data_IF_165411091360
#
_entry.id   IF_165411091360
#
_cell.length_a   1.000
_cell.length_b   1.000
_cell.length_c   1.000
_cell.angle_alpha   90.00
_cell.angle_beta   90.00
_cell.angle_gamma   90.00
#
_symmetry.space_group_name_H-M   'P 1'
#
loop_
_entity.id
_entity.type
_entity.pdbx_description
1 polymer ?
#
# COMPACT_ATOMS: atom_id res chain seq x y z
N UNK A 1 12.51 20.75 -9.43
CA UNK A 1 12.08 19.82 -10.45
C UNK A 1 12.62 19.12 -10.71
N UNK A 2 12.18 17.48 -10.92
CA UNK A 2 13.59 16.88 -11.14
C UNK A 2 12.64 15.32 -12.03
N UNK A 3 13.57 14.87 -12.82
CA UNK A 3 13.33 14.00 -13.40
C UNK A 3 12.65 12.48 -13.11
N UNK A 4 11.54 12.42 -12.94
CA UNK A 4 11.16 10.80 -11.90
C UNK A 4 10.35 9.74 -12.47
N UNK A 5 10.67 8.95 -12.67
CA UNK A 5 10.35 7.25 -12.95
C UNK A 5 9.39 6.72 -12.37
N UNK A 6 8.09 6.76 -12.94
CA UNK A 6 7.11 6.01 -12.17
C UNK A 6 6.41 4.33 -12.34
N UNK A 7 6.84 3.61 -11.74
CA UNK A 7 6.45 1.96 -12.37
C UNK A 7 5.70 1.71 -11.62
N UNK A 8 4.53 1.22 -12.07
CA UNK A 8 3.20 0.49 -11.60
C UNK A 8 2.06 1.87 -11.59
N UNK A 9 0.88 1.65 -12.50
CA UNK A 9 0.13 2.78 -12.38
C UNK A 9 -1.19 2.02 -11.78
N UNK A 10 -1.40 1.04 -11.11
CA UNK A 10 -2.36 0.70 -10.33
C UNK A 10 -3.33 1.55 -9.73
N UNK A 11 -4.29 1.18 -8.80
CA UNK A 11 -5.18 2.35 -7.85
C UNK A 11 -4.83 2.96 -7.17
N UNK A 12 -3.19 2.53 -6.92
CA UNK A 12 -2.78 3.15 -5.56
C UNK A 12 -1.73 4.29 -6.29
N UNK A 13 -1.35 3.76 -7.51
CA UNK A 13 0.44 4.30 -7.96
C UNK A 13 -0.17 5.46 -9.11
N UNK A 14 -1.18 4.91 -10.19
CA UNK A 14 -1.80 6.46 -10.85
C UNK A 14 -1.68 7.75 -10.56
N UNK A 15 -2.61 7.82 -9.13
CA UNK A 15 -2.94 9.33 -8.30
C UNK A 15 -1.57 9.65 -8.04
N UNK A 16 -0.80 8.76 -7.08
CA UNK A 16 0.08 9.26 -6.73
C UNK A 16 1.66 9.86 -7.83
N UNK A 17 1.77 9.08 -9.07
CA UNK A 17 2.03 9.81 -10.16
C UNK A 17 1.45 10.92 -10.53
N UNK A 18 0.17 10.74 -10.39
CA UNK A 18 -0.36 12.32 -11.34
C UNK A 18 -0.27 13.31 -10.13
N UNK A 19 0.08 13.17 -8.62
CA UNK A 19 0.39 14.58 -7.95
C UNK A 19 1.91 14.99 -7.98
N UNK A 20 2.66 14.01 -8.09
CA UNK A 20 4.15 14.05 -8.66
C UNK A 20 4.08 15.49 -10.12
N UNK A 21 3.10 15.04 -10.76
CA UNK A 21 3.28 15.57 -12.14
C UNK A 21 2.29 16.93 -11.98
N UNK A 22 1.14 16.95 -11.27
CA UNK A 22 0.86 18.57 -10.90
C UNK A 22 1.95 19.42 -9.88
N UNK A 23 2.59 18.37 -9.40
CA UNK A 23 3.87 19.44 -8.86
C UNK A 23 4.72 19.95 -9.46
N UNK A 24 4.67 19.87 -11.02
CA UNK A 24 5.75 20.39 -12.00
C UNK A 24 7.09 19.25 -12.10
N UNK A 25 7.10 18.27 -12.02
CA UNK A 25 8.09 17.10 -12.15
C UNK A 25 7.87 16.87 -13.59
N UNK A 26 9.16 16.31 -14.30
CA UNK A 26 9.01 15.81 -15.50
C UNK A 26 8.67 14.20 -15.07
N UNK A 27 7.81 13.03 -15.54
CA UNK A 27 7.79 12.24 -15.42
C UNK A 27 8.07 10.81 -16.57
N UNK A 28 8.01 10.16 -16.38
CA UNK A 28 8.50 8.69 -17.20
C UNK A 28 7.61 7.92 -16.83
N UNK A 29 7.14 7.11 -16.82
CA UNK A 29 6.05 5.94 -16.25
C UNK A 29 5.87 4.94 -17.10
N UNK A 30 5.77 3.86 -16.46
CA UNK A 30 5.85 2.51 -16.80
C UNK A 30 4.66 1.68 -16.35
N UNK A 31 4.27 0.84 -16.89
CA UNK A 31 3.10 -0.35 -16.32
C UNK A 31 3.28 -1.34 -16.93
N UNK A 32 2.80 -2.99 -16.64
CA UNK A 32 2.95 -3.95 -17.36
C UNK A 32 1.89 -3.85 -18.46
N UNK A 33 0.93 -3.48 -18.04
CA UNK A 33 -0.56 -3.16 -19.46
C UNK A 33 -0.13 -1.74 -19.72
N UNK A 34 0.77 -1.64 -20.91
CA UNK A 34 1.21 -0.65 -21.62
C UNK A 34 -0.01 0.68 -21.64
N UNK A 35 -1.63 0.35 -22.22
CA UNK A 35 -3.10 0.62 -22.32
C UNK A 35 -2.92 1.65 -20.48
N UNK A 36 -2.37 1.44 -19.60
CA UNK A 36 -2.91 2.28 -18.80
C UNK A 36 -1.79 3.48 -18.44
N UNK A 37 -0.13 2.98 -18.85
CA UNK A 37 0.66 3.78 -19.30
C UNK A 37 0.34 5.27 -20.19
N UNK A 38 -0.43 4.52 -21.27
CA UNK A 38 -0.74 5.50 -22.27
C UNK A 38 -1.68 6.54 -21.88
N UNK A 39 -2.88 6.47 -21.29
CA UNK A 39 -3.97 6.69 -20.66
C UNK A 39 -3.94 7.48 -19.43
N UNK A 40 -2.78 7.10 -18.87
CA UNK A 40 -1.72 8.32 -17.46
C UNK A 40 -1.24 9.43 -18.31
N UNK A 41 -0.75 8.70 -19.15
CA UNK A 41 0.25 10.49 -19.81
C UNK A 41 -0.65 11.04 -21.06
N UNK A 42 -1.65 10.48 -21.02
CA UNK A 42 -2.81 11.45 -21.93
C UNK A 42 -3.08 12.43 -20.48
N UNK A 43 -3.80 11.88 -20.12
CA UNK A 43 -4.20 12.69 -18.62
C UNK A 43 -3.32 13.63 -18.02
N UNK A 44 -1.86 13.64 -17.62
CA UNK A 44 -1.37 14.35 -17.10
C UNK A 44 -0.31 14.89 -17.44
N UNK A 45 0.05 14.47 -18.81
CA UNK A 45 1.15 14.73 -19.43
C UNK A 45 2.47 13.74 -18.91
N UNK A 46 3.88 13.57 -19.71
CA UNK A 46 4.75 12.30 -19.35
C UNK A 46 5.06 11.73 -20.53
N UNK A 47 6.05 10.92 -20.40
CA UNK A 47 6.57 10.35 -21.76
C UNK A 47 6.07 8.53 -21.10
N UNK A 48 5.57 7.85 -22.23
CA UNK A 48 5.57 5.84 -21.48
C UNK A 48 6.72 5.24 -21.84
N UNK A 49 7.02 4.74 -20.99
CA UNK A 49 8.59 3.47 -21.59
C UNK A 49 7.81 1.95 -21.53
N UNK A 50 8.64 1.65 -22.54
CA UNK A 50 8.64 0.37 -22.83
C UNK A 50 9.14 -0.74 -21.65
N UNK A 51 9.62 -0.54 -21.24
CA UNK A 51 10.54 -0.89 -20.18
C UNK A 51 10.54 -0.66 -18.63
N UNK A 52 10.81 -1.03 -17.39
CA UNK A 52 11.65 0.01 -16.17
C UNK A 52 12.88 0.60 -16.47
N UNK A 53 14.00 -0.19 -16.84
CA UNK A 53 15.50 0.21 -17.32
C UNK A 53 14.75 1.43 -17.86
N UNK A 54 13.81 1.25 -19.08
CA UNK A 54 13.92 2.67 -19.92
C UNK A 54 13.62 3.69 -19.31
N UNK A 55 12.23 3.33 -18.19
CA UNK A 55 12.04 4.47 -17.92
C UNK A 55 13.20 5.29 -16.49
N UNK A 56 14.01 4.86 -16.24
CA UNK A 56 14.88 5.20 -15.15
C UNK A 56 16.20 5.53 -15.73
N UNK A 57 16.08 5.27 -17.48
CA UNK A 57 17.37 6.16 -17.79
C UNK A 57 18.19 7.50 -17.21
N UNK A 58 16.88 8.26 -17.65
CA UNK A 58 17.46 9.70 -17.27
C UNK A 58 16.60 10.07 -16.12
N UNK A 59 16.51 9.07 -15.16
CA UNK A 59 15.94 9.46 -13.84
C UNK A 59 16.77 9.86 -12.82
N UNK A 60 16.20 11.05 -12.29
CA UNK A 60 17.35 11.07 -10.95
C UNK A 60 15.83 10.34 -9.90
N UNK A 61 14.88 10.08 -9.90
CA UNK A 61 14.28 9.07 -8.96
C UNK A 61 13.57 8.48 -9.49
N UNK A 62 13.46 6.77 -9.18
CA UNK A 62 12.71 6.08 -9.36
C UNK A 62 11.72 5.28 -8.09
N UNK A 63 9.99 6.21 -8.56
CA UNK A 63 9.51 5.52 -7.66
C UNK A 63 8.31 4.11 -8.01
N UNK A 64 8.29 3.17 -7.41
CA UNK A 64 7.98 1.93 -8.01
C UNK A 64 6.42 1.83 -6.59
N UNK A 65 5.45 1.16 -7.27
CA UNK A 65 3.96 0.50 -6.25
C UNK A 65 3.38 -0.56 -7.40
N UNK A 66 4.10 -1.44 -7.46
CA UNK A 66 3.95 -2.82 -8.01
C UNK A 66 2.26 -3.60 -7.27
N UNK A 67 2.60 -4.60 -7.41
CA UNK A 67 2.00 -6.43 -6.69
C UNK A 67 2.42 -6.84 -5.46
N UNK A 68 3.86 -7.30 -6.00
CA UNK A 68 4.24 -8.30 -5.20
C UNK A 68 5.48 -8.46 -5.21
N UNK A 69 6.19 -8.95 -4.14
CA UNK A 69 7.81 -9.33 -3.89
C UNK A 69 8.46 -9.69 -5.48
N UNK A 70 7.62 -10.33 -5.90
CA UNK A 70 8.45 -11.23 -7.08
C UNK A 70 8.47 -9.91 -8.18
N UNK A 71 6.96 -9.46 -8.34
CA UNK A 71 6.50 -8.26 -9.18
C UNK A 71 8.09 -6.95 -9.31
N UNK A 72 8.22 -6.79 -7.77
CA UNK A 72 9.15 -5.53 -7.46
C UNK A 72 10.62 -6.45 -8.06
N UNK A 73 10.65 -7.59 -7.50
CA UNK A 73 12.25 -7.79 -7.80
C UNK A 73 11.91 -7.61 -9.28
N UNK A 74 11.47 -8.31 -10.50
CA UNK A 74 11.49 -8.28 -11.98
C UNK A 74 11.42 -7.00 -12.17
N UNK A 75 10.69 -5.87 -11.65
CA UNK A 75 10.95 -4.43 -11.93
C UNK A 75 12.26 -3.89 -11.89
N UNK A 76 12.74 -4.83 -10.50
CA UNK A 76 14.19 -3.42 -10.63
C UNK A 76 15.27 -4.34 -10.43
N UNK A 77 15.67 -5.39 -9.95
CA UNK A 77 16.48 -6.34 -10.72
C UNK A 77 16.95 -7.42 -11.42
N UNK A 78 15.54 -7.25 -12.31
CA UNK A 78 15.04 -8.37 -13.32
C UNK A 78 16.25 -7.39 -14.39
N UNK A 79 16.41 -8.21 -15.69
CA UNK A 79 17.15 -7.94 -17.10
C UNK A 79 17.06 -6.32 -17.96
N UNK A 80 15.63 -6.43 -17.51
CA UNK A 80 14.74 -4.75 -18.47
C UNK A 80 14.36 -4.28 -16.79
N UNK A 81 15.10 -4.22 -15.46
CA UNK A 81 14.56 -3.41 -13.92
C UNK A 81 15.48 -2.33 -14.24
N UNK A 82 14.63 -1.67 -13.42
CA UNK A 82 15.40 0.00 -12.99
C UNK A 82 16.67 0.09 -12.61
N UNK A 83 16.99 -0.96 -12.01
CA UNK A 83 18.81 -0.62 -11.35
C UNK A 83 19.92 -1.12 -12.51
N UNK A 84 19.53 -1.31 -13.64
CA UNK A 84 19.95 -1.42 -14.63
C UNK A 84 20.93 -0.11 -15.24
N UNK A 85 19.49 0.99 -15.07
CA UNK A 85 20.14 1.76 -16.16
C UNK A 85 20.13 3.21 -14.83
N UNK A 86 19.42 3.06 -13.62
CA UNK A 86 19.49 3.96 -12.86
C UNK A 86 20.95 4.72 -12.17
N UNK A 87 21.66 6.05 -12.56
CA UNK A 87 22.87 6.47 -12.27
C UNK A 87 23.02 6.54 -10.81
N UNK A 88 24.69 6.33 -10.07
CA UNK A 88 24.79 6.87 -8.72
C UNK A 88 24.64 8.20 -8.62
N UNK A 89 24.46 8.07 -7.17
CA UNK A 89 23.30 8.97 -6.75
C UNK A 89 22.20 9.47 -7.13
N UNK A 90 21.42 8.72 -7.55
CA UNK A 90 20.15 8.72 -7.81
C UNK A 90 19.41 7.83 -6.62
N UNK A 91 18.22 8.53 -6.47
CA UNK A 91 17.33 7.50 -5.42
C UNK A 91 16.08 6.90 -5.79
N UNK A 92 16.09 5.75 -5.09
CA UNK A 92 14.44 4.76 -5.06
C UNK A 92 13.81 4.67 -3.94
N UNK A 93 12.50 4.94 -4.56
CA UNK A 93 11.34 4.78 -3.06
C UNK A 93 10.69 3.42 -4.04
N UNK A 94 10.35 2.75 -3.03
CA UNK A 94 8.79 1.72 -3.23
C UNK A 94 7.79 2.06 -2.61
N UNK A 95 6.92 1.93 -2.58
CA UNK A 95 5.80 2.32 -1.76
C UNK A 95 4.61 0.79 -1.69
N UNK A 96 5.19 -0.17 -2.57
CA UNK A 96 4.93 -1.41 -2.63
C UNK A 96 4.65 -2.38 -1.21
N UNK A 97 3.93 -2.76 -1.35
CA UNK A 97 3.42 -3.41 0.37
C UNK A 97 4.23 -4.86 -0.45
N UNK A 98 5.85 -4.99 0.17
CA UNK A 98 6.44 -6.41 0.34
C UNK A 98 6.69 -7.02 1.53
N UNK A 99 7.93 -8.32 1.39
CA UNK A 99 8.67 -8.77 2.34
C UNK A 99 9.36 -7.39 3.05
N UNK A 100 9.78 -7.49 4.31
CA UNK A 100 11.69 -6.25 4.78
C UNK A 100 12.27 -7.61 4.25
N UNK A 101 12.77 -8.24 3.69
CA UNK A 101 13.41 -9.30 3.14
C UNK A 101 13.45 -8.74 1.87
N UNK A 102 12.59 -8.34 0.92
CA UNK A 102 13.43 -7.87 -0.56
C UNK A 102 13.21 -6.43 -0.57
N UNK A 103 12.81 -5.42 0.66
CA UNK A 103 13.18 -4.39 1.00
C UNK A 103 15.12 -4.46 1.41
N UNK A 104 15.70 -4.96 2.29
CA UNK A 104 16.85 -5.26 2.39
C UNK A 104 17.60 -5.41 2.09
N UNK A 105 17.20 -6.32 0.28
CA UNK A 105 17.63 -6.80 -0.86
C UNK A 105 18.18 -5.97 -2.03
N UNK A 106 16.61 -4.87 -1.73
CA UNK A 106 16.86 -3.82 -2.36
C UNK A 106 17.96 -2.85 -1.85
N UNK A 107 18.04 -2.73 -0.93
CA UNK A 107 18.84 -1.79 -0.36
C UNK A 107 20.18 -1.98 -0.55
N UNK A 108 20.72 -3.01 -0.41
CA UNK A 108 22.64 -3.87 -0.10
C UNK A 108 22.50 -3.63 -1.97
N UNK A 109 21.41 -4.04 -2.85
CA UNK A 109 21.99 -4.15 -4.43
C UNK A 109 21.85 -2.37 -4.48
N UNK A 110 21.00 -2.13 -3.95
CA UNK A 110 20.96 -0.34 -4.75
C UNK A 110 22.82 0.43 -4.16
N UNK A 111 22.62 -0.02 -3.23
CA UNK A 111 24.51 0.64 -2.48
C UNK A 111 25.65 0.32 -3.16
N UNK A 112 25.16 -0.98 -3.30
CA UNK A 112 26.56 -1.63 -4.67
C UNK A 112 26.70 -1.03 -5.69
N UNK A 113 25.41 -0.02 -6.09
CA UNK A 113 25.50 0.48 -7.60
C UNK A 113 25.58 2.18 -6.86
N UNK A 114 25.72 2.65 -6.48
CA UNK A 114 25.64 3.84 -5.55
C UNK A 114 24.03 4.92 -5.68
N UNK A 115 23.09 3.71 -5.59
CA UNK A 115 21.74 4.21 -5.20
C UNK A 115 21.00 4.21 -3.93
N UNK A 116 20.40 5.18 -3.46
CA UNK A 116 20.11 5.71 -2.18
C UNK A 116 18.50 4.85 -2.49
N UNK A 117 18.24 3.90 -1.78
CA UNK A 117 16.94 3.05 -1.40
C UNK A 117 16.02 3.64 -0.04
N UNK A 118 14.85 3.59 -0.49
CA UNK A 118 14.03 3.71 0.77
C UNK A 118 12.81 3.12 0.58
N UNK A 119 12.72 1.68 1.67
CA UNK A 119 11.58 1.15 1.23
C UNK A 119 9.79 1.76 2.23
N UNK A 120 9.16 2.27 1.34
CA UNK A 120 8.48 3.68 1.72
C UNK A 120 6.31 3.15 1.69
N UNK A 121 6.10 1.68 2.19
CA UNK A 121 4.56 1.52 1.83
C UNK A 121 3.93 2.94 2.51
N UNK A 122 2.76 2.65 1.99
CA UNK A 122 1.91 3.70 2.65
C UNK A 122 0.20 3.15 3.32
N UNK A 123 -0.45 3.62 3.79
CA UNK A 123 -1.63 3.78 4.16
C UNK A 123 -2.39 5.14 4.12
N UNK A 124 -4.27 4.72 3.75
CA UNK A 124 -4.91 5.71 3.44
C UNK A 124 -5.63 5.22 2.48
N UNK A 125 -5.52 3.96 1.85
CA UNK A 125 -6.36 3.59 0.54
C UNK A 125 -6.44 4.54 -0.37
N UNK A 126 -6.92 3.99 -1.55
CA UNK A 126 -7.49 4.53 -2.54
C UNK A 126 -7.89 6.18 -2.22
N UNK A 127 -8.61 6.67 -1.64
CA UNK A 127 -9.08 7.95 -1.26
C UNK A 127 -7.62 8.53 -1.03
N UNK A 128 -6.64 8.45 0.14
CA UNK A 128 -5.60 8.69 0.49
C UNK A 128 -4.74 9.01 -0.99
N UNK A 129 -4.31 8.41 -1.75
CA UNK A 129 -3.74 8.09 -2.51
C UNK A 129 -4.52 9.46 -3.97
N UNK A 130 -6.10 9.54 -4.27
CA UNK A 130 -6.32 10.59 -4.87
C UNK A 130 -6.50 12.30 -4.18
N UNK A 131 -6.56 12.17 -2.95
CA UNK A 131 -6.29 13.12 -2.53
C UNK A 131 -4.87 13.88 -1.95
N UNK A 132 -3.57 13.04 -1.95
CA UNK A 132 -2.41 13.66 -1.92
C UNK A 132 -2.30 13.44 -0.17
N UNK A 133 -2.89 13.07 0.98
CA UNK A 133 -2.79 12.89 2.10
C UNK A 133 -2.79 11.28 2.45
N UNK A 134 -1.63 10.62 2.29
CA UNK A 134 -1.36 9.56 2.14
C UNK A 134 -0.52 9.26 3.50
N UNK A 135 -0.41 8.25 4.09
CA UNK A 135 0.65 8.35 5.37
C UNK A 135 1.92 7.57 4.82
N UNK A 136 3.27 7.69 5.19
CA UNK A 136 3.96 6.77 4.47
C UNK A 136 4.98 6.65 5.20
N UNK A 137 5.80 5.41 5.74
CA UNK A 137 6.53 4.68 6.60
C UNK A 137 7.47 4.45 6.11
N UNK A 138 8.98 5.04 6.40
CA UNK A 138 10.21 4.91 5.64
C UNK A 138 11.21 4.10 6.85
N UNK A 139 11.62 3.14 5.76
CA UNK A 139 12.83 2.64 6.04
C UNK A 139 13.64 2.93 5.47
N UNK A 140 14.81 3.02 5.72
CA UNK A 140 15.97 3.51 4.73
C UNK A 140 17.07 4.39 5.11
N UNK A 141 18.33 4.78 5.40
CA UNK A 141 19.54 5.68 6.02
C UNK A 141 18.69 7.14 6.18
N UNK A 142 19.31 8.05 6.79
CA UNK A 142 18.86 9.02 6.95
C UNK A 142 18.34 10.18 6.04
N UNK A 143 20.16 10.30 5.63
CA UNK A 143 20.29 11.01 3.92
C UNK A 143 18.84 10.91 2.91
N UNK A 144 19.22 9.43 2.56
CA UNK A 144 17.88 8.89 1.49
C UNK A 144 16.60 9.22 2.14
N UNK A 145 16.25 9.17 3.03
CA UNK A 145 14.47 9.37 3.31
C UNK A 145 14.62 11.05 3.50
N UNK A 146 15.61 11.44 4.09
CA UNK A 146 15.61 13.25 3.53
C UNK A 146 15.19 13.86 2.61
N UNK A 147 15.88 13.10 1.37
CA UNK A 147 15.73 13.26 0.00
C UNK A 147 14.78 12.86 -0.34
N UNK A 148 14.36 11.80 -0.03
CA UNK A 148 12.79 11.56 -0.49
C UNK A 148 11.50 11.58 0.18
N UNK A 149 11.33 12.61 1.44
CA UNK A 149 10.83 13.57 1.73
C UNK A 149 10.20 14.53 1.04
N UNK A 150 11.28 15.33 0.31
CA UNK A 150 10.93 16.16 -0.31
C UNK A 150 10.08 16.19 -1.45
N UNK A 151 10.06 14.87 -2.18
CA UNK A 151 9.05 14.54 -3.25
C UNK A 151 7.76 13.77 -2.50
N UNK A 152 8.13 13.08 -1.52
CA UNK A 152 6.84 12.64 -1.53
C UNK A 152 5.73 13.38 -1.00
N UNK A 153 5.99 14.82 0.12
CA UNK A 153 5.71 15.68 0.54
C UNK A 153 4.54 16.56 -0.34
N UNK A 154 4.33 15.76 -2.06
CA UNK A 154 3.18 16.24 -3.04
C UNK A 154 1.96 15.16 -3.56
N UNK A 155 1.90 14.19 -1.85
CA UNK A 155 1.04 12.94 -2.09
C UNK A 155 0.56 12.71 -0.89
N UNK A 156 1.38 12.95 0.62
CA UNK A 156 1.66 12.93 1.40
C UNK A 156 1.44 13.66 2.67
N UNK A 157 0.22 12.91 3.46
CA UNK A 157 0.43 14.47 4.94
C UNK A 157 0.86 13.96 6.03
N UNK A 158 0.94 12.66 6.27
CA UNK A 158 2.30 12.52 7.15
C UNK A 158 3.40 11.37 6.71
N UNK A 159 4.57 11.63 6.94
CA UNK A 159 5.74 10.63 6.41
C UNK A 159 7.03 10.78 8.11
N UNK A 160 7.05 9.24 8.27
CA UNK A 160 7.56 9.03 8.79
C UNK A 160 9.31 8.57 8.82
N UNK A 161 10.24 8.67 9.16
CA UNK A 161 11.53 7.65 9.35
C UNK A 161 11.33 6.13 10.69
N UNK A 162 10.84 5.46 10.16
CA UNK A 162 11.20 4.09 11.29
C UNK A 162 11.99 3.49 11.29
N UNK A 163 13.42 3.65 10.56
CA UNK A 163 14.42 2.83 10.92
C UNK A 163 15.26 2.56 9.73
N UNK A 164 16.28 1.82 9.87
CA UNK A 164 16.63 1.88 8.74
C UNK A 164 15.65 0.56 7.41
N UNK A 165 16.63 -0.01 6.87
CA UNK A 165 15.92 -0.80 5.45
C UNK A 165 15.28 -1.88 5.69
N UNK A 166 13.79 -2.13 5.36
CA UNK A 166 12.86 -2.85 5.67
C UNK A 166 12.34 -2.18 7.42
N UNK A 167 12.83 -1.72 7.58
CA UNK A 167 11.76 -0.79 8.84
C UNK A 167 10.53 -0.28 7.96
N UNK A 168 10.29 0.16 6.77
CA UNK A 168 9.06 0.60 6.50
C UNK A 168 8.20 -0.71 6.29
N UNK A 169 8.52 -1.13 5.56
CA UNK A 169 7.84 -2.78 5.50
C UNK A 169 7.36 -3.45 6.69
N UNK A 170 8.15 -3.50 7.68
CA UNK A 170 7.58 -4.24 8.78
C UNK A 170 6.75 -3.62 9.75
N UNK A 171 7.08 -1.56 9.81
CA UNK A 171 5.62 -0.82 10.70
C UNK A 171 4.62 -0.97 9.58
N UNK A 172 4.58 -1.06 8.20
CA UNK A 172 3.01 -1.46 7.30
C UNK A 172 2.52 -2.63 7.95
N UNK A 173 3.52 -4.30 8.17
CA UNK A 173 3.03 -5.27 8.52
C UNK A 173 2.27 -4.95 10.19
N UNK A 174 2.81 -3.81 11.05
CA UNK A 174 2.07 -3.78 11.77
C UNK A 174 0.78 -3.20 11.84
N UNK A 175 0.80 -2.53 11.29
CA UNK A 175 -0.46 -1.44 10.51
C UNK A 175 -1.35 -2.35 10.18
N UNK A 176 -0.96 -3.69 9.11
CA UNK A 176 -2.02 -4.25 8.97
C UNK A 176 -2.90 -5.13 9.75
N UNK A 177 -1.74 -5.72 11.12
CA UNK A 177 -2.14 -6.17 12.56
C UNK A 177 -3.04 -5.74 12.75
N UNK A 178 -3.32 -4.35 13.17
CA UNK A 178 -4.04 -3.77 13.83
C UNK A 178 -5.02 -3.49 13.45
N UNK A 179 -5.27 -3.08 11.31
CA UNK A 179 -6.29 -2.96 10.89
C UNK A 179 -7.70 -4.54 11.39
N UNK A 180 -6.52 -5.66 10.84
CA UNK A 180 -7.40 -6.69 10.86
C UNK A 180 -7.85 -7.16 12.21
N UNK A 181 -7.57 -6.73 13.76
CA UNK A 181 -8.05 -7.24 14.39
C UNK A 181 -9.43 -5.56 14.46
N UNK A 182 -9.03 -4.81 14.17
CA UNK A 182 -10.06 -3.65 14.08
C UNK A 182 -11.37 -4.11 13.49
N UNK A 183 -10.73 -4.39 11.88
CA UNK A 183 -12.37 -4.91 11.42
C UNK A 183 -13.11 -6.05 11.61
N UNK A 184 -12.12 -7.15 12.25
CA UNK A 184 -13.43 -8.51 12.64
C UNK A 184 -13.96 -7.93 13.81
N UNK A 185 -13.32 -6.95 14.90
CA UNK A 185 -14.46 -6.80 16.05
C UNK A 185 -15.64 -5.76 15.44
N UNK A 186 -15.60 -5.19 14.77
CA UNK A 186 -16.33 -4.42 13.77
C UNK A 186 -17.23 -4.82 13.10
N UNK A 187 -16.98 -5.95 12.73
CA UNK A 187 -17.52 -7.39 11.38
C UNK A 187 -18.70 -8.19 12.75
N UNK A 188 -18.14 -8.77 14.09
CA UNK A 188 -18.99 -8.97 14.90
C UNK A 188 -19.77 -8.26 15.53
N UNK A 189 -19.53 -6.77 15.84
CA UNK A 189 -20.39 -5.83 16.34
C UNK A 189 -21.53 -5.38 15.99
N UNK A 190 -20.90 -5.15 14.26
CA UNK A 190 -22.32 -4.99 13.68
C UNK A 190 -23.29 -6.10 13.30
N UNK A 191 -22.82 -7.67 12.77
CA UNK A 191 -24.14 -8.03 12.83
C UNK A 191 -24.42 -8.71 14.56
N UNK A 192 -24.08 -8.79 15.83
CA UNK A 192 -24.49 -8.75 17.16
C UNK A 192 -25.21 -7.46 17.08
N UNK A 193 -25.48 -6.18 16.72
CA UNK A 193 -26.22 -5.15 16.35
C UNK A 193 -27.54 -5.21 15.79
N UNK A 194 -27.15 -6.46 14.67
CA UNK A 194 -28.75 -6.70 13.51
C UNK A 194 -28.98 -7.85 14.57
N UNK A 195 -28.60 -8.49 15.04
CA UNK A 195 -29.10 -9.91 15.86
C UNK A 195 -30.11 -9.40 17.03
N UNK A 196 -29.48 -8.19 17.51
CA UNK A 196 -30.02 -7.34 18.60
C UNK A 196 -31.38 -6.62 18.39
N UNK A 197 -31.90 -6.54 16.95
CA UNK A 197 -32.71 -5.81 16.70
C UNK A 197 -32.41 -4.33 16.72
N UNK A 198 -30.60 -4.13 16.78
CA UNK A 198 -30.63 -2.62 16.68
C UNK A 198 -30.81 -1.87 15.78
N UNK A 199 -31.32 0.09 15.80
CA UNK A 199 -30.83 1.00 14.37
C UNK A 199 -29.52 0.64 14.54
N UNK A 200 -28.92 0.28 13.34
CA UNK A 200 -27.22 0.50 13.39
C UNK A 200 -26.87 2.40 12.79
N UNK A 201 -27.39 3.10 12.82
CA UNK A 201 -27.38 4.06 12.45
C UNK A 201 -27.41 4.63 14.05
N UNK A 202 -28.12 4.48 15.08
CA UNK A 202 -27.82 5.05 16.06
C UNK A 202 -27.37 4.57 16.95
N UNK A 203 -26.67 3.11 16.65
CA UNK A 203 -25.05 2.30 16.93
C UNK A 203 -24.47 3.30 16.98
N UNK A 204 -24.22 3.77 15.58
CA UNK A 204 -22.75 4.08 15.09
C UNK A 204 -22.98 5.70 15.50
N UNK A 205 -23.69 6.17 15.70
CA UNK A 205 -23.78 7.40 16.81
C UNK A 205 -23.32 7.47 18.06
N UNK A 206 -23.87 6.60 18.77
CA UNK A 206 -23.36 6.50 20.31
C UNK A 206 -22.10 6.03 20.32
N UNK A 207 -21.18 5.12 19.52
CA UNK A 207 -20.21 4.70 19.54
C UNK A 207 -19.08 5.21 19.19
N UNK A 208 -19.42 5.98 17.85
CA UNK A 208 -18.16 6.34 17.00
C UNK A 208 -17.60 7.45 17.69
N UNK A 209 -18.02 8.25 18.70
CA UNK A 209 -17.55 9.35 19.48
C UNK A 209 -16.57 8.82 20.75
N UNK A 210 -16.34 7.76 20.95
CA UNK A 210 -16.28 7.15 22.26
C UNK A 210 -14.39 6.37 22.16
N UNK A 211 -14.47 5.58 22.85
CA UNK A 211 -13.37 4.50 22.83
C UNK A 211 -13.15 3.49 21.56
N UNK A 212 -14.07 2.90 21.31
CA UNK A 212 -14.68 2.31 20.53
C UNK A 212 -13.98 2.84 19.02
N UNK A 213 -14.15 3.68 18.76
CA UNK A 213 -13.64 5.04 17.66
C UNK A 213 -12.25 4.20 16.83
N UNK A 214 -12.57 3.83 15.60
CA UNK A 214 -11.56 3.62 14.79
C UNK A 214 -11.62 4.76 13.06
N UNK A 215 -10.73 4.80 12.81
CA UNK A 215 -11.41 5.06 11.30
C UNK A 215 -12.25 4.00 10.34
N UNK A 216 -11.64 2.84 10.51
CA UNK A 216 -12.67 1.68 9.95
C UNK A 216 -13.84 1.45 10.20
N UNK A 217 -14.23 2.19 11.62
CA UNK A 217 -15.35 2.51 11.98
C UNK A 217 -16.43 3.25 11.04
N UNK A 218 -15.60 4.72 11.09
CA UNK A 218 -16.40 5.94 10.48
C UNK A 218 -16.39 5.55 8.59
N UNK A 219 -15.25 4.96 8.47
CA UNK A 219 -15.21 4.56 6.68
C UNK A 219 -15.56 3.20 6.27
N UNK A 220 -16.28 2.68 7.35
CA UNK A 220 -16.74 1.07 6.90
C UNK A 220 -18.66 0.57 7.56
N UNK A 221 -18.47 1.49 8.53
CA UNK A 221 -19.81 1.15 9.28
C UNK A 221 -20.58 1.01 8.31
N UNK A 222 -21.29 2.05 7.45
CA UNK A 222 -21.88 2.13 6.40
C UNK A 222 -22.33 1.54 5.15
N UNK A 223 -20.89 0.94 5.22
CA UNK A 223 -20.86 -0.12 3.96
C UNK A 223 -21.05 -1.62 4.57
N UNK A 224 -21.13 -1.87 5.23
CA UNK A 224 -21.08 -3.32 6.59
C UNK A 224 -22.75 -3.44 6.30
N UNK A 225 -23.16 -2.07 7.17
CA UNK A 225 -25.24 -2.37 7.44
C UNK A 225 -25.51 -2.41 5.74
N UNK A 226 -24.92 -1.89 4.98
CA UNK A 226 -25.53 -2.06 3.48
C UNK A 226 -25.31 -3.23 2.75
N UNK A 227 -24.02 -4.18 3.25
CA UNK A 227 -23.73 -5.23 2.08
C UNK A 227 -23.09 -5.00 1.35
N UNK A 228 -22.62 -3.71 1.32
CA UNK A 228 -22.22 -3.45 -0.31
C UNK A 228 -20.76 -3.19 0.05
N UNK A 229 -19.62 -3.32 -1.18
CA UNK A 229 -18.48 -3.95 -1.28
C UNK A 229 -17.32 -4.20 -2.13
N UNK A 230 -17.70 -3.16 -3.26
CA UNK A 230 -17.23 -2.88 -4.42
C UNK A 230 -16.52 -1.74 -4.56
N UNK A 231 -15.61 -1.76 -3.33
CA UNK A 231 -14.49 -0.38 -3.36
C UNK A 231 -13.50 -0.75 -2.29
N UNK A 232 -12.44 0.12 -2.47
CA UNK A 232 -11.77 0.04 -1.15
C UNK A 232 -10.43 -0.83 -1.75
N UNK A 233 -9.71 -1.55 -0.17
CA UNK A 233 -8.57 -2.36 -0.02
C UNK A 233 -9.40 -3.67 -0.59
N UNK A 234 -9.29 -4.40 -1.53
CA UNK A 234 -9.63 -5.82 -1.72
C UNK A 234 -8.91 -7.16 -0.40
N UNK A 235 -9.67 -8.08 -0.48
CA UNK A 235 -9.21 -9.00 0.87
C UNK A 235 -8.22 -10.32 -0.28
N UNK A 236 -8.36 -10.08 -1.35
CA UNK A 236 -6.76 -10.39 -1.81
C UNK A 236 -5.34 -9.46 -1.33
N UNK A 237 -5.66 -8.71 -1.55
CA UNK A 237 -4.17 -8.11 -0.55
C UNK A 237 -4.34 -7.88 0.59
N UNK A 238 -5.29 -8.06 1.10
CA UNK A 238 -4.95 -8.05 2.70
C UNK A 238 -4.97 -9.25 3.13
N UNK A 239 -4.80 -10.59 2.33
CA UNK A 239 -4.41 -11.74 3.18
C UNK A 239 -2.62 -11.64 2.20
N UNK A 240 -2.79 -11.02 1.42
CA UNK A 240 -1.13 -10.87 0.76
C UNK A 240 -0.28 -10.02 2.05
N UNK A 241 -0.80 -9.40 2.40
CA UNK A 241 -0.29 -8.28 3.68
C UNK A 241 -0.06 -8.91 4.63
N UNK A 242 -1.49 -9.74 5.32
CA UNK A 242 -1.42 -10.71 6.62
C UNK A 242 0.04 -12.10 6.45
N UNK A 243 -0.34 -12.49 5.10
CA UNK A 243 0.80 -13.53 4.73
C UNK A 243 2.44 -13.29 5.40
N UNK A 244 2.61 -11.59 4.62
CA UNK A 244 3.66 -11.33 4.84
C UNK A 244 4.02 -10.99 6.44
N UNK A 245 3.33 -10.72 6.89
CA UNK A 245 3.48 -10.20 8.75
C UNK A 245 3.22 -11.58 9.11
N UNK A 246 3.02 -12.37 8.97
CA UNK A 246 2.71 -14.33 9.67
C UNK A 246 4.13 -14.78 8.97
N UNK A 247 4.49 -14.32 8.06
CA UNK A 247 6.10 -14.78 8.27
C UNK A 247 6.92 -14.12 8.37
N UNK A 248 7.13 -13.12 8.29
CA UNK A 248 7.94 -12.17 9.23
C UNK A 248 8.13 -12.08 10.93
N UNK A 249 6.73 -12.73 11.51
CA UNK A 249 6.88 -13.04 12.81
C UNK A 249 7.18 -14.56 13.10
N UNK A 250 6.83 -15.77 11.97
CA UNK A 250 8.01 -16.78 11.55
C UNK A 250 9.27 -16.44 12.22
N UNK A 251 10.15 -15.37 10.96
CA UNK A 251 10.99 -14.93 11.15
C UNK A 251 11.72 -14.31 12.81
N UNK A 252 11.40 -13.65 12.96
CA UNK A 252 11.51 -12.91 14.53
C UNK A 252 10.92 -13.10 15.96
N UNK A 253 9.74 -14.12 15.87
CA UNK A 253 9.32 -14.92 17.34
C UNK A 253 8.03 -14.13 17.50
N UNK A 254 7.90 -13.24 16.78
CA UNK A 254 6.27 -12.92 17.45
C UNK A 254 4.86 -13.94 17.52
N UNK A 255 4.31 -13.56 18.19
CA UNK A 255 3.00 -14.10 18.31
C UNK A 255 1.58 -13.61 17.74
N UNK A 256 1.53 -14.27 16.70
CA UNK A 256 0.22 -13.18 16.37
C UNK A 256 -1.27 -13.81 15.73
N UNK A 257 -1.77 -14.46 17.06
CA UNK A 257 -3.05 -15.53 17.17
C UNK A 257 -4.11 -14.97 16.57
N UNK A 258 -4.22 -13.70 16.60
CA UNK A 258 -5.84 -12.96 15.88
C UNK A 258 -5.50 -12.79 14.75
N UNK A 259 -4.32 -12.19 13.78
CA UNK A 259 -3.99 -12.11 13.16
C UNK A 259 -4.06 -13.26 12.07
N UNK A 260 -3.24 -14.73 12.48
CA UNK A 260 -3.48 -15.75 12.14
C UNK A 260 -5.09 -16.32 11.78
N UNK A 261 -6.06 -16.18 12.48
CA UNK A 261 -7.40 -16.64 13.03
C UNK A 261 -8.23 -15.66 11.74
N UNK A 262 -7.65 -14.37 11.58
CA UNK A 262 -8.60 -13.56 11.16
C UNK A 262 -7.87 -13.53 9.39
N UNK A 263 -6.77 -13.86 9.25
CA UNK A 263 -6.09 -14.68 8.12
C UNK A 263 -7.22 -15.58 7.36
N UNK A 264 -7.57 -16.67 8.47
CA UNK A 264 -8.58 -17.64 7.75
C UNK A 264 -9.96 -17.13 7.23
N UNK A 265 -10.38 -16.40 8.44
CA UNK A 265 -11.59 -15.87 8.26
C UNK A 265 -11.91 -14.74 6.50
N UNK A 266 -10.25 -13.90 5.73
CA UNK A 266 -10.74 -13.51 4.57
C UNK A 266 -10.67 -15.03 3.49
N UNK A 267 -10.09 -16.17 3.68
CA UNK A 267 -9.97 -17.34 3.22
C UNK A 267 -11.46 -17.76 2.81
N UNK A 268 -12.20 -17.81 3.82
CA UNK A 268 -13.54 -18.18 4.03
C UNK A 268 -14.29 -17.06 2.92
N UNK A 269 -13.94 -15.75 2.90
CA UNK A 269 -14.32 -14.52 2.16
C UNK A 269 -14.08 -14.60 0.79
N UNK A 270 -12.73 -15.01 0.12
CA UNK A 270 -12.32 -15.38 -0.94
C UNK A 270 -13.32 -16.79 -1.45
N UNK A 271 -13.72 -17.77 -0.69
CA UNK A 271 -14.41 -19.16 -1.27
C UNK A 271 -15.90 -18.82 -1.47
N UNK A 272 -16.76 -17.36 -0.36
CA UNK A 272 -17.58 -16.91 -0.59
C UNK A 272 -17.55 -15.79 -2.31
N UNK A 273 -16.54 -15.81 -3.22
CA UNK A 273 -16.74 -14.97 -3.97
C UNK A 273 -16.12 -13.88 -3.66
N UNK A 274 -15.73 -13.10 -2.53
CA UNK A 274 -15.10 -11.79 -2.30
C UNK A 274 -13.63 -11.35 -2.39
N UNK A 275 -13.23 -11.94 -3.38
CA UNK A 275 -11.43 -11.79 -3.71
C UNK A 275 -11.31 -10.14 -3.86
N UNK A 276 -12.35 -9.38 -4.63
CA UNK A 276 -11.90 -8.09 -5.44
C UNK A 276 -12.85 -7.03 -4.45
N UNK A 277 -13.79 -7.59 -3.25
CA UNK A 277 -14.45 -6.55 -2.56
C UNK A 277 -13.24 -6.21 -1.01
N UNK A 278 -13.39 -5.12 -0.67
CA UNK A 278 -13.04 -3.85 0.20
C UNK A 278 -13.16 -5.03 1.40
N UNK A 279 -11.71 -4.69 2.38
CA UNK A 279 -11.85 -6.13 4.12
C UNK A 279 -12.74 -5.57 4.55
N UNK A 280 -14.03 -5.01 4.19
CA UNK A 280 -15.14 -4.77 5.27
C UNK A 280 -16.20 -6.05 4.81
N UNK A 281 -15.45 -6.49 4.07
CA UNK A 281 -16.45 -7.90 3.52
C UNK A 281 -16.60 -9.24 4.28
N UNK A 282 -15.33 -9.12 5.52
CA UNK A 282 -15.18 -10.00 6.61
C UNK A 282 -16.61 -10.12 7.34
N UNK A 283 -17.48 -9.18 7.20
CA UNK A 283 -18.88 -9.02 7.80
C UNK A 283 -19.13 -10.33 7.15
N UNK A 284 -19.48 -10.62 5.98
CA UNK A 284 -20.13 -11.62 5.27
C UNK A 284 -20.40 -13.10 5.94
N UNK A 285 -19.15 -13.29 6.76
CA UNK A 285 -18.85 -14.58 7.22
C UNK A 285 -19.58 -14.91 8.43
N UNK A 286 -20.33 -14.10 8.78
CA UNK A 286 -21.15 -13.76 10.24
C UNK A 286 -22.73 -13.94 9.10
N UNK A 287 -23.15 -14.75 9.81
CA UNK A 287 -24.99 -14.65 8.85
C UNK A 287 -25.49 -13.24 9.56
N UNK A 288 -26.29 -12.74 8.84
CA UNK A 288 -27.17 -12.06 9.13
C UNK A 288 -28.43 -12.05 9.55
N UNK A 289 -28.61 -11.92 10.72
CA UNK A 289 -30.10 -12.39 11.30
C UNK A 289 -31.54 -11.49 10.91
#
# INVERSE_FOLDING_TARGET
MANIAFIGLGVMGGPVAGHLAKAGHSLTVYNRSIGKAKSWAEAYGGTVATSPAKAAEEAEIVISCVGTDDDLSQVTLGREGAFRTMKPGSLFIDHTTVSARIARQLFVEGESRGIHSVDAPVSGGQAGAENGRLSIMCGGTEPAVTAAKIVMQAYAARIVHVGGAGAGQTTKMVNQICIAGVLQGLAEAMRFAQAAELDLDTVFEAISGGAAQSWQMDNRWKTMAQDSFDFGFAVDWMRKDLGLALEEARANGATLPVTAMVDQFYADVQAMGGHRQDTSALVRRIIKA
#
